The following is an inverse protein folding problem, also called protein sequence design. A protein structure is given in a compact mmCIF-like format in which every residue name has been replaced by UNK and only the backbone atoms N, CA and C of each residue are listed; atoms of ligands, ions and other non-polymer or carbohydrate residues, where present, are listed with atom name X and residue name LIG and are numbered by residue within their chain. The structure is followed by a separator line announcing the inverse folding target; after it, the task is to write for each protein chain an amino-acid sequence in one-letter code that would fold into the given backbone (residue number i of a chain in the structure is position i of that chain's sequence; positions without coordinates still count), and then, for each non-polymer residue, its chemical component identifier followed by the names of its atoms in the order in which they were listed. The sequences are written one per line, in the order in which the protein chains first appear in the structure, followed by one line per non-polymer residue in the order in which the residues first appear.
data_IF_680571362470
#
_entry.id   IF_680571362470
#
_cell.length_a   1.000
_cell.length_b   1.000
_cell.length_c   1.000
_cell.angle_alpha   90.00
_cell.angle_beta   90.00
_cell.angle_gamma   90.00
#
_symmetry.space_group_name_H-M   'P 1'
#
loop_
_entity.id
_entity.type
_entity.pdbx_description
1 polymer ?
#
# COMPACT_ATOMS: atom_id res chain seq x y z
N UNK A 1 -18.69 29.12 -10.23
CA UNK A 1 -19.93 28.95 -8.96
C UNK A 1 -19.43 27.78 -8.83
N UNK A 2 -17.88 26.65 -7.89
CA UNK A 2 -17.51 25.57 -7.54
C UNK A 2 -16.46 26.23 -6.58
N UNK A 3 -16.39 27.34 -6.13
CA UNK A 3 -15.13 27.73 -4.96
C UNK A 3 -15.87 27.71 -3.22
N UNK A 4 -16.77 27.96 -3.97
CA UNK A 4 -18.11 28.25 -2.14
C UNK A 4 -17.99 27.06 -0.95
N UNK A 5 -17.94 25.98 -1.77
CA UNK A 5 -18.33 25.03 -1.34
C UNK A 5 -17.01 24.51 -0.61
N UNK A 6 -15.85 24.54 -0.53
CA UNK A 6 -14.70 23.76 -0.17
C UNK A 6 -14.22 24.78 1.47
N UNK A 7 -14.74 25.59 1.62
CA UNK A 7 -13.86 26.39 2.96
C UNK A 7 -14.62 25.97 3.86
N UNK A 8 -16.52 25.29 4.15
CA UNK A 8 -16.84 25.39 4.66
C UNK A 8 -17.16 23.90 5.22
N UNK A 9 -16.02 23.00 4.54
CA UNK A 9 -15.99 21.74 5.77
C UNK A 9 -14.84 21.67 7.15
N UNK A 10 -14.21 22.82 6.81
CA UNK A 10 -13.04 23.16 7.87
C UNK A 10 -12.90 23.26 8.91
N UNK A 11 -14.60 23.42 9.84
CA UNK A 11 -14.84 23.63 10.93
C UNK A 11 -15.74 22.26 11.87
N UNK A 12 -14.76 21.66 12.74
CA UNK A 12 -14.79 20.78 13.50
C UNK A 12 -14.52 19.37 12.95
N UNK A 13 -13.33 19.02 13.14
CA UNK A 13 -12.83 17.08 13.86
C UNK A 13 -12.06 18.01 14.94
N UNK A 14 -11.98 17.49 16.16
CA UNK A 14 -11.17 17.64 17.42
C UNK A 14 -10.29 17.18 17.15
N UNK A 15 -9.20 17.59 17.20
CA UNK A 15 -7.22 16.54 17.67
C UNK A 15 -8.13 15.90 18.69
N UNK A 16 -8.08 14.73 18.55
CA UNK A 16 -7.50 13.74 19.64
C UNK A 16 -6.02 13.31 19.54
N UNK A 17 -5.06 14.00 20.79
CA UNK A 17 -4.02 13.79 20.35
C UNK A 17 -2.83 12.46 20.62
N UNK A 18 -3.60 11.38 20.54
CA UNK A 18 -2.96 10.13 20.01
C UNK A 18 -1.95 9.63 18.86
N UNK A 19 -1.90 10.39 17.90
CA UNK A 19 -1.22 10.19 16.29
C UNK A 19 -0.67 11.41 16.25
N UNK A 20 0.59 11.05 15.30
CA UNK A 20 0.84 11.02 13.80
C UNK A 20 2.16 10.15 13.25
N UNK A 21 2.48 8.71 13.75
CA UNK A 21 4.02 8.64 12.86
C UNK A 21 4.07 9.50 11.82
N UNK A 22 5.07 9.97 11.72
CA UNK A 22 5.85 11.09 10.89
C UNK A 22 5.16 10.88 9.96
N UNK A 23 4.63 12.17 9.28
CA UNK A 23 3.96 12.35 7.97
C UNK A 23 5.60 12.63 7.13
N UNK A 24 6.10 11.83 5.79
CA UNK A 24 6.56 11.81 4.94
C UNK A 24 6.71 13.31 4.63
N UNK A 25 6.81 14.63 4.83
CA UNK A 25 6.84 15.55 3.96
C UNK A 25 6.52 15.64 2.38
N UNK A 26 6.74 14.71 1.93
CA UNK A 26 7.19 14.57 0.37
C UNK A 26 6.26 14.08 -0.42
N UNK A 27 4.72 14.11 0.12
CA UNK A 27 3.97 13.58 -0.25
C UNK A 27 2.66 14.89 -0.75
N UNK A 28 2.68 15.19 -2.24
CA UNK A 28 1.79 16.16 -2.49
C UNK A 28 -0.13 16.00 -2.34
N UNK A 29 -0.64 14.82 -2.18
CA UNK A 29 -1.90 14.35 -2.54
C UNK A 29 -1.73 13.41 -0.85
N UNK A 30 -1.91 13.35 0.46
CA UNK A 30 -2.03 12.58 1.49
C UNK A 30 -3.63 12.74 1.32
N UNK A 31 -4.01 11.70 0.60
CA UNK A 31 -5.65 11.13 0.32
C UNK A 31 -6.24 10.24 1.95
N UNK A 32 -6.90 10.61 1.90
CA UNK A 32 -7.20 9.80 3.53
C UNK A 32 -7.35 8.80 3.48
N UNK A 33 -7.05 8.08 2.73
CA UNK A 33 -6.75 6.54 2.59
C UNK A 33 -5.56 6.01 2.77
N UNK A 34 -4.63 7.26 3.37
CA UNK A 34 -3.32 7.01 4.15
C UNK A 34 -3.28 6.91 5.30
N UNK A 35 -4.63 7.59 5.74
CA UNK A 35 -4.89 8.34 7.56
C UNK A 35 -5.24 6.95 8.16
N UNK A 36 -4.60 6.23 8.78
CA UNK A 36 -4.91 4.47 9.72
C UNK A 36 -4.23 4.97 10.77
N UNK A 37 -4.86 4.28 11.75
CA UNK A 37 -3.85 4.15 12.92
C UNK A 37 -3.44 2.89 13.19
N UNK A 38 -2.31 3.01 13.83
CA UNK A 38 -2.01 1.38 14.13
C UNK A 38 -2.33 0.20 14.42
N UNK A 39 -3.13 0.90 14.88
CA UNK A 39 -4.47 0.04 15.59
C UNK A 39 -5.42 -0.67 14.59
N UNK A 40 -6.10 -0.05 13.20
CA UNK A 40 -6.51 -0.68 12.31
C UNK A 40 -5.75 -1.20 11.31
N UNK A 41 -4.29 -0.59 11.41
CA UNK A 41 -3.65 -1.30 10.42
C UNK A 41 -3.44 -2.40 10.76
N UNK A 42 -3.07 -2.80 12.29
CA UNK A 42 -2.98 -4.21 12.92
C UNK A 42 -3.71 -4.95 12.32
N UNK A 43 -5.29 -4.78 12.69
CA UNK A 43 -6.25 -5.43 12.90
C UNK A 43 -6.89 -5.28 10.99
N UNK A 44 -6.26 -4.93 10.16
CA UNK A 44 -6.45 -5.31 8.65
C UNK A 44 -4.92 -6.04 8.20
N UNK A 45 -3.96 -6.01 8.51
CA UNK A 45 -3.72 -7.19 8.21
C UNK A 45 -3.35 -8.57 9.02
N UNK A 46 -3.95 -8.80 10.44
CA UNK A 46 -4.55 -9.78 10.79
C UNK A 46 -5.08 -10.39 10.09
N UNK A 47 -6.58 -10.17 9.50
CA UNK A 47 -7.67 -10.15 8.44
C UNK A 47 -6.95 -10.56 7.10
N UNK A 48 -6.49 -9.95 6.29
CA UNK A 48 -5.47 -10.66 5.26
C UNK A 48 -4.95 -11.41 5.20
N UNK A 49 -4.23 -11.49 5.98
CA UNK A 49 -2.92 -12.16 5.47
C UNK A 49 -3.25 -14.27 6.71
N UNK A 50 -3.02 -15.00 6.02
CA UNK A 50 -3.47 -16.19 6.40
C UNK A 50 -1.85 -16.67 7.54
N UNK A 51 -0.79 -15.41 7.12
CA UNK A 51 0.91 -15.83 7.42
C UNK A 51 1.34 -15.08 7.26
N UNK A 52 2.16 -14.28 8.46
CA UNK A 52 3.02 -13.15 8.26
C UNK A 52 4.21 -13.85 8.06
N UNK A 53 4.87 -14.63 8.45
CA UNK A 53 6.20 -15.45 8.01
C UNK A 53 5.86 -16.92 7.79
N UNK A 54 5.98 -17.16 6.76
CA UNK A 54 6.23 -16.72 5.43
C UNK A 54 4.68 -16.41 5.12
N UNK A 55 4.64 -15.11 4.41
CA UNK A 55 3.89 -13.90 3.76
C UNK A 55 3.14 -14.75 3.32
N UNK A 56 1.37 -15.33 3.16
CA UNK A 56 0.93 -15.40 3.18
C UNK A 56 -0.67 -14.93 2.84
N UNK A 57 -0.85 -14.33 2.14
CA UNK A 57 -2.39 -13.45 1.33
C UNK A 57 -3.53 -14.46 1.58
N UNK A 58 -4.82 -13.96 2.86
CA UNK A 58 -5.55 -14.83 2.51
C UNK A 58 -6.85 -14.32 1.41
N UNK A 59 -6.85 -13.24 1.28
CA UNK A 59 -7.91 -12.21 0.33
C UNK A 59 -7.44 -10.50 -0.21
N UNK A 60 -7.57 -10.94 -1.20
CA UNK A 60 -7.02 -9.32 -1.86
C UNK A 60 -8.40 -8.37 -1.87
N UNK A 61 -8.54 -7.72 -0.44
CA UNK A 61 -9.88 -6.98 -0.51
C UNK A 61 -10.04 -5.65 -1.38
N UNK A 62 -11.70 -5.48 -2.17
CA UNK A 62 -11.88 -4.41 -3.25
C UNK A 62 -11.58 -3.04 -2.38
N UNK A 63 -11.39 -2.99 -1.14
CA UNK A 63 -11.55 -2.04 -0.40
C UNK A 63 -10.16 -1.13 -0.48
N UNK A 64 -10.31 0.17 -1.14
CA UNK A 64 -8.94 1.22 -0.86
C UNK A 64 -7.51 0.92 -0.02
N UNK A 65 -8.44 1.20 0.86
CA UNK A 65 -7.54 2.01 2.58
C UNK A 65 -6.60 0.18 2.64
N UNK A 66 -7.78 -0.94 2.90
CA UNK A 66 -7.11 -2.21 3.07
C UNK A 66 -6.11 -2.36 1.86
N UNK A 67 -6.03 -2.38 0.40
CA UNK A 67 -5.43 -2.76 -0.30
C UNK A 67 -3.97 -1.47 -0.10
N UNK A 68 -4.20 -0.46 -0.31
CA UNK A 68 -2.94 0.37 0.54
C UNK A 68 -2.26 -0.53 1.75
N UNK A 69 -2.64 -0.51 2.32
CA UNK A 69 -2.13 -1.25 3.80
C UNK A 69 -1.42 -3.36 3.45
N UNK A 70 -2.14 -3.73 2.34
CA UNK A 70 -1.43 -5.03 2.41
C UNK A 70 -0.46 -4.96 1.28
N UNK A 71 -0.66 -4.03 0.21
CA UNK A 71 0.46 -4.03 -0.49
C UNK A 71 2.06 -3.07 -0.34
N UNK A 72 1.46 -2.33 1.01
CA UNK A 72 2.63 -1.85 1.99
C UNK A 72 3.50 -2.69 2.45
N UNK A 73 3.19 -3.98 2.96
CA UNK A 73 3.39 -4.81 3.56
C UNK A 73 4.05 -6.16 2.93
N UNK A 74 2.86 -6.42 1.36
CA UNK A 74 3.91 -6.91 0.54
C UNK A 74 5.17 -6.34 -0.11
N UNK A 75 5.18 -4.90 0.02
CA UNK A 75 6.91 -4.21 -0.62
C UNK A 75 7.87 -4.23 0.02
N UNK A 76 7.40 -4.65 1.56
CA UNK A 76 8.11 -5.07 3.29
C UNK A 76 8.75 -6.26 2.11
N UNK A 77 8.60 -7.44 1.57
CA UNK A 77 9.32 -8.30 1.29
C UNK A 77 10.51 -8.53 -0.17
N UNK A 78 10.31 -7.20 -0.69
CA UNK A 78 11.54 -7.03 -1.57
C UNK A 78 12.47 -5.85 -0.89
N UNK A 79 13.79 -5.93 -1.84
CA UNK A 79 14.77 -5.40 -0.97
C UNK A 79 14.94 -3.89 -1.51
N UNK A 80 15.03 -2.87 -0.93
CA UNK A 80 15.10 -1.26 -1.38
C UNK A 80 16.76 -1.07 -2.15
N UNK A 81 16.37 -0.42 -3.25
CA UNK A 81 17.58 -0.57 -3.97
C UNK A 81 17.78 -1.65 -4.70
N UNK A 82 17.39 -2.83 -4.82
CA UNK A 82 17.53 -3.88 -5.82
C UNK A 82 16.88 -3.99 -6.60
N UNK A 83 17.11 -4.09 -8.14
CA UNK A 83 15.93 -4.32 -9.36
C UNK A 83 15.93 -5.76 -9.47
N UNK A 84 14.71 -6.30 -9.49
CA UNK A 84 14.40 -7.33 -9.76
C UNK A 84 13.83 -7.85 -11.15
N UNK A 85 14.45 -9.11 -11.82
CA UNK A 85 13.67 -9.49 -13.31
C UNK A 85 12.45 -9.60 -12.27
N UNK A 86 11.63 -9.58 -13.86
CA UNK A 86 9.69 -10.03 -14.26
C UNK A 86 10.02 -11.34 -13.17
N UNK A 87 10.89 -12.12 -13.74
CA UNK A 87 10.58 -13.33 -12.77
C UNK A 87 10.61 -13.78 -11.23
N UNK A 88 11.64 -12.96 -11.03
CA UNK A 88 12.22 -13.12 -9.20
C UNK A 88 10.97 -11.98 -9.21
N UNK A 89 10.45 -11.24 -9.22
CA UNK A 89 8.70 -11.05 -8.68
C UNK A 89 8.05 -11.93 -8.66
N UNK A 90 7.77 -12.75 -10.27
CA UNK A 90 6.51 -13.69 -9.98
C UNK A 90 6.87 -14.51 -8.93
N UNK A 91 8.20 -15.49 -8.78
CA UNK A 91 8.38 -15.85 -8.00
C UNK A 91 8.39 -15.93 -6.72
N UNK A 92 8.57 -14.65 -5.89
CA UNK A 92 8.09 -13.77 -4.78
C UNK A 92 6.58 -13.96 -4.44
N UNK A 93 5.86 -13.10 -5.65
CA UNK A 93 4.58 -13.18 -5.40
C UNK A 93 3.60 -14.21 -5.47
N UNK A 94 4.10 -15.33 -6.19
CA UNK A 94 3.37 -16.54 -6.14
C UNK A 94 3.91 -16.75 -4.78
N UNK A 95 4.58 -17.15 -3.99
CA UNK A 95 4.16 -17.87 -2.62
C UNK A 95 3.17 -17.03 -1.93
N UNK A 96 3.19 -15.64 -1.91
CA UNK A 96 2.37 -14.48 -1.68
C UNK A 96 0.76 -14.70 -1.46
N UNK A 97 0.75 -15.62 -2.94
CA UNK A 97 -0.89 -15.05 -3.51
C UNK A 97 -0.80 -15.34 -4.73
N UNK A 98 -1.99 -16.36 -5.24
CA UNK A 98 -1.73 -17.34 -6.50
C UNK A 98 -2.12 -16.59 -7.81
N UNK A 99 -2.91 -15.31 -7.57
CA UNK A 99 -2.78 -13.95 -8.18
C UNK A 99 -1.49 -13.26 -8.51
N UNK A 100 -0.50 -13.49 -8.42
CA UNK A 100 0.43 -13.18 -8.47
C UNK A 100 0.69 -11.61 -9.43
N UNK A 101 -0.11 -11.81 -10.48
CA UNK A 101 -0.67 -11.13 -11.70
C UNK A 101 -1.09 -9.89 -11.08
N UNK A 102 -2.30 -9.99 -10.61
CA UNK A 102 -3.15 -8.74 -9.62
C UNK A 102 -2.11 -8.26 -8.77
N UNK A 103 -1.54 -8.50 -7.93
CA UNK A 103 -0.32 -7.95 -6.86
C UNK A 103 0.49 -7.21 -7.42
N UNK A 104 1.22 -7.96 -9.06
CA UNK A 104 2.30 -6.86 -9.27
C UNK A 104 1.80 -5.84 -10.01
N UNK A 105 0.68 -5.43 -10.56
CA UNK A 105 0.05 -5.17 -10.74
C UNK A 105 -0.35 -3.73 -10.24
N UNK A 106 -0.85 -4.22 -8.65
CA UNK A 106 -1.14 -3.27 -8.15
C UNK A 106 -0.30 -2.41 -7.45
N UNK A 107 0.82 -3.37 -7.17
CA UNK A 107 2.09 -2.44 -6.65
C UNK A 107 2.64 -1.86 -7.58
N UNK A 108 2.64 -1.54 -8.91
CA UNK A 108 2.62 -0.64 -9.64
C UNK A 108 1.83 0.41 -9.92
N UNK A 109 0.54 0.47 -10.12
CA UNK A 109 -0.87 0.98 -9.99
C UNK A 109 -0.88 1.92 -8.81
N UNK A 110 -0.41 1.84 -7.74
CA UNK A 110 -0.50 2.16 -6.42
C UNK A 110 1.24 2.85 -6.10
N UNK A 111 2.16 2.94 -6.83
CA UNK A 111 3.46 3.48 -7.03
C UNK A 111 4.67 3.05 -5.49
N UNK A 112 4.11 1.64 -5.24
CA UNK A 112 5.09 0.72 -4.23
C UNK A 112 6.23 0.16 -5.14
N UNK A 113 5.87 0.15 -6.03
CA UNK A 113 7.11 -0.63 -7.47
C UNK A 113 7.31 0.10 -8.71
N UNK A 114 8.07 0.84 -9.37
CA UNK A 114 8.26 0.73 -10.12
C UNK A 114 8.57 -0.38 -11.26
N UNK A 115 8.73 -0.18 -12.46
CA UNK A 115 8.82 -1.08 -13.65
C UNK A 115 9.73 -0.08 -14.97
N UNK A 116 10.30 -0.82 -15.49
CA UNK A 116 10.88 -0.56 -17.28
C UNK A 116 9.79 -0.47 -17.99
N UNK A 117 9.41 0.64 -18.82
CA UNK A 117 8.76 0.33 -19.76
C UNK A 117 8.35 -1.20 -20.60
N UNK A 118 9.23 -1.83 -20.87
CA UNK A 118 9.27 -3.64 -21.28
C UNK A 118 9.25 -3.98 -20.16
N UNK A 119 8.89 -4.02 -19.12
CA UNK A 119 8.15 -4.62 -18.08
C UNK A 119 9.58 -5.76 -17.42
N UNK A 120 10.47 -5.83 -18.19
CA UNK A 120 11.94 -6.77 -17.71
C UNK A 120 12.51 -6.76 -16.21
N UNK A 121 12.54 -5.37 -16.18
CA UNK A 121 12.89 -4.96 -14.59
C UNK A 121 11.94 -3.87 -13.50
N UNK A 122 12.05 -4.35 -12.13
CA UNK A 122 11.25 -3.95 -10.83
C UNK A 122 11.75 -3.50 -10.00
N UNK A 123 11.81 -2.66 -9.21
CA UNK A 123 12.47 -2.34 -8.22
C UNK A 123 11.30 -1.87 -7.19
N UNK A 124 11.37 -1.43 -5.86
CA UNK A 124 10.45 -0.62 -5.02
C UNK A 124 10.72 0.52 -4.62
N UNK A 125 10.32 1.65 -4.47
CA UNK A 125 10.15 2.81 -4.34
C UNK A 125 10.27 3.35 -3.38
#
# INVERSE_FOLDING_TARGET
MYLAVYEQVFEKTVFDEDAITSIHNTATMVDDRYVTTEKEKAHILSTAFKSLSPLRLKDFSPKAKKKVIILARIAEEFEAGRKYSEKEVIDILKNIFDDHAVLRRYLVDYGFMDRISNGREYWVK
#
